data_IF_724343693341
#
_entry.id   IF_724343693341
#
_cell.length_a   1.000
_cell.length_b   1.000
_cell.length_c   1.000
_cell.angle_alpha   90.00
_cell.angle_beta   90.00
_cell.angle_gamma   90.00
#
_symmetry.space_group_name_H-M   'P 1'
#
loop_
_entity.id
_entity.type
_entity.pdbx_description
1 polymer ?
#
# COMPACT_ATOMS: atom_id res chain seq x y z
N UNK A 1 21.69 0.72 12.72
CA UNK A 1 20.23 0.20 13.20
C UNK A 1 19.22 0.92 12.24
N UNK A 2 18.52 0.30 11.05
CA UNK A 2 17.27 0.26 10.55
C UNK A 2 16.63 0.95 11.27
N UNK A 3 15.81 2.02 10.77
CA UNK A 3 14.90 2.57 12.18
C UNK A 3 13.29 1.71 11.47
N UNK A 4 12.98 1.12 12.12
CA UNK A 4 11.70 0.41 12.76
C UNK A 4 10.48 0.57 12.91
N UNK A 5 10.66 1.98 12.87
CA UNK A 5 8.97 2.62 13.31
C UNK A 5 9.32 4.32 12.63
N UNK A 6 8.48 4.96 12.12
CA UNK A 6 8.07 5.80 11.32
C UNK A 6 7.05 6.66 11.80
N UNK A 7 7.16 7.75 12.97
CA UNK A 7 6.08 8.26 13.52
C UNK A 7 5.13 9.09 12.18
N UNK A 8 3.95 9.41 12.81
CA UNK A 8 2.74 9.96 11.35
C UNK A 8 3.48 11.29 11.86
N UNK A 9 4.17 12.32 12.74
CA UNK A 9 4.64 13.24 12.52
C UNK A 9 5.57 13.34 11.10
N UNK A 10 6.69 12.54 11.14
CA UNK A 10 7.87 12.77 10.57
C UNK A 10 7.41 12.23 9.30
N UNK A 11 6.41 11.06 8.74
CA UNK A 11 5.71 10.97 7.61
C UNK A 11 5.03 12.33 6.89
N UNK A 12 4.39 13.13 7.95
CA UNK A 12 3.53 14.63 7.79
C UNK A 12 5.32 15.41 7.19
N UNK A 13 6.22 15.08 8.15
CA UNK A 13 7.09 16.23 7.54
C UNK A 13 7.98 15.60 5.63
N UNK A 14 7.53 14.59 5.96
CA UNK A 14 8.08 13.93 4.27
C UNK A 14 7.44 13.91 3.45
N UNK A 15 6.29 14.29 3.25
CA UNK A 15 5.03 14.57 2.29
C UNK A 15 5.01 16.51 2.31
N UNK A 16 5.25 17.08 2.94
CA UNK A 16 4.92 18.41 2.72
C UNK A 16 4.97 19.06 1.29
N UNK A 17 6.05 18.37 0.50
CA UNK A 17 6.36 18.31 -0.45
C UNK A 17 5.47 18.06 -1.54
N UNK A 18 4.58 17.23 -1.11
CA UNK A 18 2.90 16.36 -2.37
C UNK A 18 2.26 17.35 -2.11
N UNK A 19 1.18 17.91 -2.89
CA UNK A 19 0.48 18.18 -2.44
C UNK A 19 -1.19 17.46 -2.05
N UNK A 20 -0.78 16.71 -0.92
CA UNK A 20 -1.98 15.46 -0.61
C UNK A 20 -3.09 15.69 -0.20
N UNK A 21 -4.24 15.76 -0.63
CA UNK A 21 -5.35 15.67 -0.41
C UNK A 21 -5.86 15.46 1.07
N UNK A 22 -5.54 16.20 2.39
CA UNK A 22 -5.51 15.31 3.61
C UNK A 22 -7.15 16.36 4.21
N UNK A 23 -7.62 16.02 4.62
CA UNK A 23 -9.06 16.44 4.91
C UNK A 23 -8.74 17.86 5.88
N UNK A 24 -9.92 18.68 5.65
CA UNK A 24 -10.20 20.05 5.68
C UNK A 24 -9.34 20.09 7.45
N UNK A 25 -9.38 21.52 7.35
CA UNK A 25 -8.64 22.22 8.92
C UNK A 25 -9.63 21.86 10.00
N UNK A 26 -10.77 21.80 9.75
CA UNK A 26 -12.01 21.52 10.68
C UNK A 26 -12.52 20.27 11.02
N UNK A 27 -12.09 19.06 9.99
CA UNK A 27 -12.37 17.64 10.34
C UNK A 27 -11.64 17.36 11.12
N UNK A 28 -12.24 16.15 11.71
CA UNK A 28 -11.70 14.98 13.14
C UNK A 28 -11.98 13.77 12.60
N UNK A 29 -11.16 13.07 12.71
CA UNK A 29 -11.96 11.53 12.86
C UNK A 29 -12.24 11.10 13.86
N UNK A 30 -13.30 9.83 13.69
CA UNK A 30 -14.39 9.56 14.81
C UNK A 30 -13.35 8.14 14.81
N UNK A 31 -13.74 7.83 16.18
CA UNK A 31 -12.94 6.32 16.70
C UNK A 31 -13.06 5.40 15.67
N UNK A 32 -14.49 5.54 14.74
CA UNK A 32 -14.57 3.83 14.22
C UNK A 32 -13.44 4.22 12.80
N UNK A 33 -13.36 5.31 12.32
CA UNK A 33 -12.44 5.55 11.42
C UNK A 33 -10.65 5.09 11.95
N UNK A 34 -10.97 5.71 12.59
CA UNK A 34 -9.48 5.74 13.39
C UNK A 34 -8.86 4.13 13.47
N UNK A 35 -9.84 2.84 13.99
CA UNK A 35 -9.51 1.57 14.28
C UNK A 35 -9.80 1.03 12.97
N UNK A 36 -10.60 1.17 11.90
CA UNK A 36 -10.30 0.96 10.67
C UNK A 36 -8.92 1.21 10.09
N UNK A 37 -8.42 2.28 10.21
CA UNK A 37 -7.53 2.35 9.36
C UNK A 37 -5.97 1.82 10.05
N UNK A 38 -6.21 1.38 11.17
CA UNK A 38 -5.18 0.97 12.05
C UNK A 38 -5.37 -0.40 12.02
N UNK A 39 -6.17 -0.90 12.39
CA UNK A 39 -6.31 -2.47 11.63
C UNK A 39 -5.85 -2.86 9.81
N UNK A 40 -6.17 -1.48 9.17
CA UNK A 40 -6.04 -1.90 7.44
C UNK A 40 -4.22 -1.96 7.44
N UNK A 41 -3.57 -1.04 9.01
CA UNK A 41 -2.18 -0.06 8.42
C UNK A 41 -0.94 -1.62 9.06
N UNK A 42 -1.81 -2.12 10.17
CA UNK A 42 -1.49 -3.45 11.00
C UNK A 42 -1.25 -4.64 10.08
N UNK A 43 -2.55 -5.20 9.64
CA UNK A 43 -2.28 -6.15 8.05
C UNK A 43 -1.37 -6.14 7.44
N UNK A 44 -1.22 -4.45 6.98
CA UNK A 44 -0.14 -4.18 5.75
C UNK A 44 1.50 -4.35 5.75
N UNK A 45 1.71 -3.97 7.71
CA UNK A 45 2.74 -4.34 8.16
C UNK A 45 3.66 -5.48 7.99
N UNK A 46 2.58 -6.67 8.01
CA UNK A 46 3.14 -7.83 8.47
C UNK A 46 2.76 -8.65 6.74
N UNK A 47 2.96 -8.08 5.50
CA UNK A 47 2.62 -8.34 3.71
C UNK A 47 4.42 -7.76 3.23
N UNK A 48 4.84 -8.94 2.99
CA UNK A 48 6.46 -8.61 2.37
C UNK A 48 5.91 -8.42 1.07
N UNK A 49 5.18 -8.75 0.26
CA UNK A 49 4.82 -8.37 -0.86
C UNK A 49 4.84 -6.95 -1.46
N UNK A 50 4.69 -5.78 -0.38
CA UNK A 50 4.66 -4.58 -0.15
C UNK A 50 5.89 -4.05 -0.48
N UNK A 51 7.24 -4.62 0.40
CA UNK A 51 8.06 -4.29 0.69
C UNK A 51 9.61 -5.33 0.70
N UNK A 52 9.22 -6.24 0.17
CA UNK A 52 10.64 -6.98 0.07
C UNK A 52 11.48 -6.80 -1.46
N UNK A 53 12.25 -6.96 -1.30
CA UNK A 53 13.48 -6.56 -2.47
C UNK A 53 12.68 -7.65 -3.37
N UNK A 54 12.69 -7.12 -4.70
CA UNK A 54 12.36 -7.72 -6.10
C UNK A 54 12.88 -9.67 -6.36
N UNK A 55 13.89 -9.52 -5.81
CA UNK A 55 14.83 -10.43 -6.27
C UNK A 55 14.16 -11.31 -5.35
N UNK A 56 13.73 -11.63 -4.20
CA UNK A 56 13.13 -12.58 -3.43
C UNK A 56 11.94 -12.49 -3.80
N UNK A 57 11.53 -12.11 -4.89
CA UNK A 57 9.79 -12.17 -4.61
C UNK A 57 9.51 -14.07 -6.05
N UNK A 58 8.81 -14.36 -5.52
CA UNK A 58 7.88 -14.90 -6.45
C UNK A 58 6.48 -14.74 -6.88
N UNK A 59 6.09 -14.81 -8.19
CA UNK A 59 5.02 -13.90 -8.45
C UNK A 59 3.83 -14.87 -8.22
N UNK A 60 3.66 -16.42 -7.96
CA UNK A 60 2.12 -16.99 -7.26
C UNK A 60 2.53 -16.72 -5.68
N UNK A 61 3.31 -16.38 -5.09
CA UNK A 61 2.94 -15.73 -3.72
C UNK A 61 2.57 -14.31 -3.48
N UNK A 62 3.15 -13.60 -4.48
CA UNK A 62 2.66 -12.03 -4.64
C UNK A 62 1.20 -12.31 -4.78
N UNK A 63 1.11 -13.11 -5.85
CA UNK A 63 -0.58 -12.78 -6.31
C UNK A 63 -1.64 -13.46 -5.18
N UNK A 64 -1.21 -14.74 -4.30
CA UNK A 64 -1.94 -14.94 -3.52
C UNK A 64 -1.57 -13.75 -2.49
N UNK A 65 -0.83 -13.47 -1.84
CA UNK A 65 -0.52 -11.90 -1.24
C UNK A 65 -1.37 -10.95 -1.32
N UNK A 66 -1.48 -10.69 -2.09
CA UNK A 66 -2.56 -9.06 -2.95
C UNK A 66 -3.67 -9.62 -2.91
N UNK A 67 -4.21 -11.08 -3.23
CA UNK A 67 -5.77 -11.08 -2.87
C UNK A 67 -5.78 -11.74 -1.22
N UNK A 68 -5.37 -11.95 -0.79
CA UNK A 68 -5.58 -11.65 0.97
C UNK A 68 -5.17 -10.29 1.19
N UNK A 69 -4.84 -9.39 0.55
CA UNK A 69 -4.92 -7.80 0.89
C UNK A 69 -6.51 -7.13 0.44
N UNK A 70 -6.45 -7.87 -0.98
CA UNK A 70 -8.23 -6.97 -0.93
C UNK A 70 -9.21 -7.99 -0.70
N UNK A 71 -9.09 -8.84 -0.07
CA UNK A 71 -10.14 -9.54 0.89
C UNK A 71 -10.31 -8.32 2.32
N UNK A 72 -9.30 -8.77 2.57
CA UNK A 72 -8.93 -7.61 4.03
C UNK A 72 -9.39 -6.14 3.84
N UNK A 73 -8.83 -5.63 2.94
CA UNK A 73 -9.62 -4.31 2.32
C UNK A 73 -10.85 -4.56 2.08
N UNK A 74 -11.37 -5.31 1.60
CA UNK A 74 -12.87 -5.83 1.03
C UNK A 74 -13.73 -5.73 2.84
N UNK A 75 -13.26 -6.16 3.89
CA UNK A 75 -13.87 -6.56 4.74
C UNK A 75 -13.85 -5.60 5.73
N UNK A 76 -12.84 -4.44 5.64
CA UNK A 76 -12.98 -3.35 6.35
C UNK A 76 -14.10 -2.11 5.69
N UNK A 77 -13.83 -1.62 4.52
CA UNK A 77 -14.99 -0.91 3.58
C UNK A 77 -16.39 -1.64 3.87
N UNK A 78 -16.32 -2.37 4.40
CA UNK A 78 -17.80 -3.01 4.10
C UNK A 78 -18.16 -2.23 6.01
N UNK A 79 -17.21 -1.91 6.51
CA UNK A 79 -18.10 -0.95 7.59
C UNK A 79 -18.01 0.65 8.00
N UNK A 80 -17.73 1.02 6.70
CA UNK A 80 -17.22 2.19 6.07
C UNK A 80 -18.68 2.90 5.23
N UNK A 81 -19.31 4.07 5.86
CA UNK A 81 -20.01 4.45 5.06
C UNK A 81 -19.16 5.28 3.98
N UNK A 82 -20.05 5.27 3.04
CA UNK A 82 -19.66 6.17 1.33
C UNK A 82 -18.78 7.64 2.07
N UNK A 83 -19.49 8.47 2.87
CA UNK A 83 -19.56 9.73 3.37
C UNK A 83 -18.60 9.94 4.03
N UNK A 84 -17.70 8.45 4.90
CA UNK A 84 -16.56 8.42 5.50
C UNK A 84 -15.45 9.14 4.87
N UNK A 85 -14.21 9.31 5.35
CA UNK A 85 -13.39 9.92 4.40
C UNK A 85 -12.42 9.03 4.20
N UNK A 86 -12.66 7.93 5.27
CA UNK A 86 -11.54 6.79 4.88
C UNK A 86 -12.10 5.95 3.62
N UNK A 87 -13.34 6.18 3.19
CA UNK A 87 -13.85 5.06 2.21
C UNK A 87 -13.19 5.04 1.06
N UNK A 88 -12.91 6.49 0.50
CA UNK A 88 -12.19 6.85 -1.18
C UNK A 88 -10.75 5.95 -0.83
N UNK A 89 -10.29 6.09 0.65
CA UNK A 89 -8.85 5.96 0.55
C UNK A 89 -8.65 4.08 0.77
N UNK A 90 -9.81 3.14 1.36
CA UNK A 90 -9.70 2.07 1.17
C UNK A 90 -10.54 1.68 -0.48
N UNK A 91 -10.70 2.61 -1.11
CA UNK A 91 -11.74 2.14 -2.60
C UNK A 91 -10.20 1.88 -3.39
N UNK A 92 -9.25 3.18 -3.17
CA UNK A 92 -7.77 3.52 -3.96
C UNK A 92 -7.50 2.09 -3.83
N UNK A 93 -6.85 1.76 -2.72
CA UNK A 93 -5.96 0.52 -2.23
C UNK A 93 -6.66 -0.78 -3.10
N UNK A 94 -7.85 -0.85 -3.08
CA UNK A 94 -8.74 -2.45 -3.67
C UNK A 94 -8.63 -1.95 -5.25
N UNK A 95 -8.57 -0.66 -5.65
CA UNK A 95 -8.41 -0.48 -7.23
C UNK A 95 -7.09 -0.76 -7.10
N UNK A 96 -5.97 -0.23 -6.78
CA UNK A 96 -4.25 -0.63 -7.07
C UNK A 96 -4.59 -2.28 -7.20
N UNK A 97 -5.02 -3.19 -6.11
CA UNK A 97 -4.89 -4.50 -5.95
C UNK A 97 -5.70 -5.39 -7.27
N UNK A 98 -6.74 -4.50 -7.59
CA UNK A 98 -7.43 -5.31 -8.93
C UNK A 98 -6.93 -4.51 -10.52
N UNK A 99 -6.23 -3.70 -10.44
CA UNK A 99 -5.35 -3.10 -11.56
C UNK A 99 -4.34 -4.32 -11.54
N UNK A 100 -3.80 -4.12 -10.40
CA UNK A 100 -2.57 -5.31 -10.70
C UNK A 100 -2.98 -7.18 -11.38
N UNK A 101 -3.62 -7.29 -10.63
CA UNK A 101 -4.55 -8.91 -10.86
C UNK A 101 -5.11 -8.60 -12.44
N UNK A 102 -5.32 -7.54 -13.05
CA UNK A 102 -6.08 -7.81 -14.63
C UNK A 102 -4.90 -7.55 -15.06
N UNK A 103 -3.96 -6.93 -14.38
CA UNK A 103 -2.78 -6.72 -15.26
C UNK A 103 -1.93 -8.44 -15.51
N UNK A 104 -1.61 -8.89 -14.58
CA UNK A 104 -1.02 -10.40 -14.66
C UNK A 104 -1.93 -11.36 -15.09
N UNK A 105 -3.32 -11.35 -14.94
CA UNK A 105 -4.21 -12.77 -15.42
C UNK A 105 -3.67 -13.26 -17.06
N UNK A 106 -3.78 -11.97 -17.94
CA UNK A 106 -3.08 -12.75 -19.01
C UNK A 106 -1.76 -13.32 -19.56
N UNK A 107 -0.62 -12.97 -18.53
CA UNK A 107 0.54 -13.58 -18.49
C UNK A 107 0.39 -14.76 -17.20
N UNK A 108 -0.50 -15.05 -16.93
CA UNK A 108 -0.12 -15.40 -15.29
C UNK A 108 0.80 -16.92 -15.53
N UNK A 109 0.54 -17.32 -16.44
CA UNK A 109 0.85 -18.75 -17.03
C UNK A 109 2.33 -18.93 -17.02
N UNK A 110 2.64 -17.80 -18.09
CA UNK A 110 4.16 -17.44 -18.22
C UNK A 110 5.05 -17.22 -17.18
N UNK A 111 4.23 -16.01 -16.52
CA UNK A 111 5.31 -15.47 -15.16
C UNK A 111 5.68 -16.56 -14.20
N UNK A 112 4.14 -17.34 -14.14
CA UNK A 112 4.46 -18.93 -13.17
C UNK A 112 5.75 -19.36 -13.33
N UNK A 113 5.72 -19.88 -14.52
CA UNK A 113 6.74 -20.68 -14.98
C UNK A 113 8.59 -20.08 -14.95
N UNK A 114 8.49 -18.93 -15.27
CA UNK A 114 9.80 -17.90 -14.44
C UNK A 114 9.94 -17.80 -13.62
N UNK A 115 11.10 -18.88 -13.33
CA UNK A 115 12.36 -18.42 -12.45
C UNK A 115 13.06 -17.16 -12.08
N UNK A 116 13.30 -16.23 -13.38
CA UNK A 116 13.85 -14.97 -13.37
C UNK A 116 12.77 -13.69 -14.05
N UNK A 117 13.13 -12.77 -13.69
CA UNK A 117 11.96 -11.54 -14.17
C UNK A 117 13.28 -11.23 -15.59
N UNK A 118 13.87 -11.73 -16.30
CA UNK A 118 14.75 -11.58 -17.58
C UNK A 118 13.75 -11.40 -18.70
N UNK A 119 12.10 -11.82 -18.67
CA UNK A 119 11.32 -12.14 -20.08
C UNK A 119 10.52 -10.49 -19.92
N UNK A 120 9.79 -10.54 -21.10
CA UNK A 120 8.59 -9.93 -21.27
C UNK A 120 7.76 -9.74 -20.03
N UNK A 121 7.15 -10.23 -19.92
CA UNK A 121 6.09 -10.72 -18.96
C UNK A 121 7.06 -11.01 -17.48
N UNK A 122 7.94 -11.37 -17.22
CA UNK A 122 8.92 -10.67 -15.59
C UNK A 122 8.70 -9.24 -15.64
N UNK A 123 9.11 -8.30 -16.91
CA UNK A 123 8.92 -6.75 -16.33
C UNK A 123 7.61 -6.34 -16.59
N UNK A 124 6.87 -7.31 -17.10
CA UNK A 124 5.16 -6.49 -16.90
C UNK A 124 5.13 -6.66 -14.90
N UNK A 125 5.32 -8.00 -14.78
CA UNK A 125 4.82 -8.27 -13.41
C UNK A 125 5.85 -7.15 -12.24
N UNK A 126 7.17 -6.89 -12.37
CA UNK A 126 8.12 -6.33 -12.04
C UNK A 126 7.33 -4.53 -11.68
N UNK A 127 6.85 -4.11 -13.08
CA UNK A 127 6.59 -2.81 -13.23
C UNK A 127 5.09 -2.41 -12.35
N UNK A 128 4.09 -3.54 -12.67
CA UNK A 128 2.44 -3.70 -12.13
C UNK A 128 2.72 -3.86 -10.68
N UNK A 129 4.16 -4.38 -9.90
CA UNK A 129 3.64 -4.66 -8.42
C UNK A 129 4.85 -2.82 -8.13
N UNK A 130 5.71 -2.92 -8.65
CA UNK A 130 6.22 -1.72 -8.38
C UNK A 130 5.31 -0.74 -8.18
N UNK A 131 4.41 -0.19 -9.17
CA UNK A 131 2.98 0.65 -9.56
C UNK A 131 1.84 0.53 -7.91
N UNK A 132 1.68 -1.11 -7.58
CA UNK A 132 0.97 -0.90 -6.88
C UNK A 132 1.37 -0.57 -5.60
N UNK A 133 2.58 -0.98 -5.40
CA UNK A 133 3.65 -0.25 -4.24
C UNK A 133 3.53 1.37 -3.96
N UNK A 134 4.00 2.06 -5.10
CA UNK A 134 3.88 3.44 -5.20
C UNK A 134 2.43 3.78 -4.85
N UNK A 135 1.12 2.96 -5.21
CA UNK A 135 0.27 3.63 -4.86
C UNK A 135 -0.35 3.50 -3.36
N UNK A 136 0.02 2.12 -2.70
CA UNK A 136 -0.12 1.79 -1.59
C UNK A 136 0.74 2.70 -0.41
N UNK A 137 1.95 3.16 -0.78
CA UNK A 137 2.75 4.24 -0.18
C UNK A 137 2.09 5.53 -0.05
N UNK A 138 1.48 6.30 -1.08
CA UNK A 138 0.93 7.13 -1.09
C UNK A 138 -0.14 7.13 -0.11
N UNK A 139 -1.27 5.84 -0.10
CA UNK A 139 -2.56 5.99 0.78
C UNK A 139 -2.00 5.81 1.97
N UNK A 140 -1.47 5.29 2.27
CA UNK A 140 -0.72 4.41 3.64
C UNK A 140 -0.37 5.88 4.44
N UNK A 141 0.72 6.60 3.69
CA UNK A 141 1.24 7.86 4.17
C UNK A 141 -0.26 8.70 4.62
N UNK A 142 -1.14 8.64 3.84
CA UNK A 142 -2.21 9.77 3.60
C UNK A 142 -3.01 9.37 5.17
N UNK A 143 -3.37 7.52 5.01
CA UNK A 143 -3.95 7.19 6.41
C UNK A 143 -3.17 7.14 7.95
N UNK A 144 -1.64 7.45 7.43
CA UNK A 144 -1.28 7.18 9.34
C UNK A 144 -0.98 8.80 9.37
N UNK A 145 -0.76 9.98 8.42
CA UNK A 145 -1.21 11.38 8.79
C UNK A 145 -2.65 11.84 8.61
N UNK A 146 -3.52 11.20 8.63
CA UNK A 146 -4.69 11.72 8.78
C UNK A 146 -5.31 11.15 9.86
N UNK A 147 -5.24 10.08 10.47
CA UNK A 147 -5.42 9.30 11.95
C UNK A 147 -4.70 8.92 12.95
N UNK A 148 -3.48 9.41 13.07
CA UNK A 148 -2.52 9.79 13.82
C UNK A 148 -1.43 8.47 13.91
N UNK A 149 -1.41 7.87 13.28
CA UNK A 149 -0.92 6.50 13.12
C UNK A 149 0.59 6.26 12.94
N UNK A 150 0.80 5.62 13.64
CA UNK A 150 2.60 5.28 13.43
C UNK A 150 2.43 3.92 12.11
N UNK A 151 3.70 3.97 11.45
CA UNK A 151 4.11 2.73 10.84
C UNK A 151 5.57 2.17 11.52
N UNK A 152 5.15 0.67 11.32
CA UNK A 152 6.10 0.08 11.97
C UNK A 152 6.76 -1.27 10.82
N UNK A 153 8.17 -2.04 11.27
CA UNK A 153 8.57 -2.65 10.47
C UNK A 153 9.00 -2.41 9.42
N UNK A 154 9.72 -3.39 8.38
CA UNK A 154 9.78 -3.04 7.06
C UNK A 154 8.67 -2.22 6.13
N UNK A 155 7.96 -2.24 6.27
CA UNK A 155 6.33 -1.24 5.48
C UNK A 155 6.79 0.24 5.62
N UNK A 156 8.00 0.56 6.46
CA UNK A 156 8.10 2.29 6.24
C UNK A 156 8.97 1.77 4.64
N UNK A 157 9.80 1.22 4.26
CA UNK A 157 10.16 1.02 3.07
C UNK A 157 9.42 1.70 1.65
N UNK A 158 8.25 1.51 1.88
CA UNK A 158 7.30 1.88 0.47
C UNK A 158 6.84 3.32 0.49
N UNK A 159 6.66 4.12 1.95
CA UNK A 159 6.72 4.95 2.29
C UNK A 159 7.51 6.64 1.54
N UNK A 160 6.83 6.90 0.72
CA UNK A 160 7.71 8.23 0.29
C UNK A 160 8.56 9.45 0.95
N UNK A 161 10.13 9.22 0.76
CA UNK A 161 10.77 9.88 1.22
C UNK A 161 11.10 11.37 0.43
N UNK A 162 11.51 12.94 1.20
CA UNK A 162 11.64 13.58 0.46
C UNK A 162 13.14 13.64 -0.56
N UNK A 163 13.46 12.47 -0.61
CA UNK A 163 14.79 12.16 -1.03
C UNK A 163 14.72 12.41 -2.52
N UNK A 164 14.82 13.32 -3.07
CA UNK A 164 15.36 13.93 -4.45
C UNK A 164 17.07 13.59 -4.15
N UNK A 165 17.30 12.11 -4.29
CA UNK A 165 18.48 11.76 -4.53
C UNK A 165 18.97 11.93 -5.87
N UNK A 166 20.31 13.17 -5.70
CA UNK A 166 20.88 13.42 -6.86
C UNK A 166 21.91 12.00 -6.93
#
# INVERSE_FOLDING_TARGET
>A
MNKLLLTFQEIKNRITGFSFPLFGVSWQPNESEIKIAQNIINQLEDRRVLYSPYELERPHYCIESILRIRECLTQEICKVSQNQNIYQDIQLLRAACRKFLDTIQPIQDEVHNCDSFTTISGWIFLSALGELRGVFGIIISKLSVSYGIHINGELIKIIPSNDIDE
#
